data_IF_324213089369
#
_entry.id   IF_324213089369
#
_cell.length_a   1.000
_cell.length_b   1.000
_cell.length_c   1.000
_cell.angle_alpha   90.00
_cell.angle_beta   90.00
_cell.angle_gamma   90.00
#
_symmetry.space_group_name_H-M   'P 1'
#
loop_
_entity.id
_entity.type
_entity.pdbx_description
1 polymer ?
#
# COMPACT_ATOMS: atom_id res chain seq x y z
N UNK A 1 -7.64 18.90 -11.88
CA UNK A 1 -6.53 18.87 -10.77
C UNK A 1 -5.93 20.01 -10.35
N UNK A 2 -5.29 21.07 -11.41
CA UNK A 2 -4.94 22.39 -10.27
C UNK A 2 -5.44 23.51 -9.85
N UNK A 3 -6.76 23.74 -10.47
CA UNK A 3 -7.77 24.56 -9.99
C UNK A 3 -8.16 24.43 -8.59
N UNK A 4 -7.84 22.70 -7.82
CA UNK A 4 -8.87 22.23 -6.64
C UNK A 4 -7.74 23.10 -5.45
N UNK A 5 -9.19 23.68 -4.78
CA UNK A 5 -8.26 24.45 -3.68
C UNK A 5 -7.02 23.93 -2.72
N UNK A 6 -7.16 22.76 -2.52
CA UNK A 6 -6.06 21.70 -1.60
C UNK A 6 -5.13 21.71 -2.53
N UNK A 7 -5.04 22.11 -3.59
CA UNK A 7 -3.90 21.61 -4.70
C UNK A 7 -2.02 22.62 -4.49
N UNK A 8 -1.18 22.06 -4.22
CA UNK A 8 -0.23 23.11 -3.35
C UNK A 8 0.43 23.43 -4.85
N UNK A 9 0.90 25.26 -4.55
CA UNK A 9 1.71 25.47 -5.92
C UNK A 9 2.89 24.98 -6.42
N UNK A 10 3.26 25.00 -7.50
CA UNK A 10 4.64 23.45 -7.82
C UNK A 10 4.92 22.57 -7.30
N UNK A 11 3.72 21.60 -6.89
CA UNK A 11 2.98 20.41 -6.24
C UNK A 11 3.82 19.54 -6.91
N UNK A 12 4.03 19.65 -8.78
CA UNK A 12 4.73 18.48 -9.06
C UNK A 12 6.14 18.42 -9.52
N UNK A 13 6.55 19.38 -8.84
CA UNK A 13 8.20 19.94 -8.79
C UNK A 13 8.35 19.16 -7.18
N UNK A 14 7.94 19.76 -5.99
CA UNK A 14 8.35 18.97 -4.75
C UNK A 14 7.93 17.72 -4.80
N UNK A 15 6.95 17.13 -5.36
CA UNK A 15 6.74 16.06 -5.08
C UNK A 15 7.51 14.89 -6.22
N UNK A 16 8.14 15.28 -7.16
CA UNK A 16 9.21 15.13 -8.51
C UNK A 16 10.52 14.75 -7.40
N UNK A 17 11.03 15.67 -6.77
CA UNK A 17 12.02 16.08 -5.83
C UNK A 17 12.43 14.97 -4.77
N UNK A 18 11.38 15.09 -3.87
CA UNK A 18 11.04 14.45 -2.94
C UNK A 18 10.98 12.75 -3.53
N UNK A 19 10.33 12.26 -4.59
CA UNK A 19 10.69 11.22 -4.71
C UNK A 19 11.88 10.92 -5.77
N UNK A 20 12.68 11.76 -6.51
CA UNK A 20 14.11 11.47 -6.23
C UNK A 20 15.22 11.16 -4.90
N UNK A 21 14.68 12.10 -4.36
CA UNK A 21 15.45 11.92 -2.87
C UNK A 21 15.28 10.78 -1.90
N UNK A 22 13.81 10.19 -2.22
CA UNK A 22 13.81 8.99 -1.83
C UNK A 22 14.05 7.70 -2.55
N UNK A 23 14.13 7.91 -3.51
CA UNK A 23 14.62 6.54 -4.31
C UNK A 23 15.88 6.53 -4.05
N UNK A 24 16.64 7.35 -4.21
CA UNK A 24 17.85 7.14 -3.81
C UNK A 24 18.13 6.93 -2.75
N UNK A 25 17.86 7.51 -1.48
CA UNK A 25 18.09 6.86 -0.03
C UNK A 25 17.73 5.49 -0.20
N UNK A 26 16.54 4.77 -0.33
CA UNK A 26 15.60 3.62 -0.15
C UNK A 26 16.77 3.03 -1.15
N UNK A 27 17.10 3.01 -2.60
CA UNK A 27 17.87 2.44 -3.09
C UNK A 27 19.49 1.93 -2.16
N UNK A 28 19.84 3.16 -1.28
CA UNK A 28 21.29 2.76 -0.88
C UNK A 28 20.93 2.06 0.70
N UNK A 29 19.41 2.01 0.87
CA UNK A 29 19.51 1.14 2.01
C UNK A 29 18.90 -0.65 1.94
N UNK A 30 18.89 -0.54 0.36
CA UNK A 30 18.22 -1.46 0.01
C UNK A 30 19.88 -2.55 -0.66
N UNK A 31 20.75 -2.06 -0.71
CA UNK A 31 22.24 -2.69 -1.34
C UNK A 31 22.33 -3.52 -0.41
N UNK A 32 22.29 -3.16 1.11
CA UNK A 32 23.00 -4.91 2.03
C UNK A 32 22.13 -5.85 1.32
N UNK A 33 20.48 -5.90 1.22
CA UNK A 33 19.22 -7.06 1.11
C UNK A 33 20.07 -7.78 -0.15
N UNK A 34 20.34 -6.55 -1.32
CA UNK A 34 20.54 -7.14 -2.84
C UNK A 34 21.94 -8.13 -2.22
N UNK A 35 23.19 -7.69 -2.25
CA UNK A 35 24.34 -8.05 -1.58
C UNK A 35 23.93 -9.81 -0.91
N UNK A 36 23.37 -9.23 0.11
CA UNK A 36 22.83 -10.63 0.67
C UNK A 36 21.76 -11.89 -0.33
N UNK A 37 21.27 -11.46 -1.20
CA UNK A 37 20.93 -12.24 -2.14
C UNK A 37 21.52 -12.76 -2.94
N UNK A 38 22.70 -12.36 -3.33
CA UNK A 38 23.79 -12.44 -4.75
C UNK A 38 24.72 -13.39 -3.58
N UNK A 39 25.05 -13.01 -2.01
CA UNK A 39 25.88 -14.02 -1.39
C UNK A 39 25.36 -15.46 -1.46
N UNK A 40 23.68 -15.49 -1.90
CA UNK A 40 23.05 -16.67 -1.37
C UNK A 40 22.69 -17.13 -0.14
N UNK A 41 22.70 -16.12 0.78
CA UNK A 41 21.90 -15.93 2.27
C UNK A 41 20.43 -16.16 1.92
N UNK A 42 20.01 -16.29 0.61
CA UNK A 42 18.56 -16.53 0.86
C UNK A 42 18.23 -17.70 0.00
N UNK A 43 17.00 -17.83 -0.55
CA UNK A 43 16.31 -19.02 -0.38
C UNK A 43 16.20 -19.43 -2.07
N UNK A 44 17.28 -18.32 -2.77
CA UNK A 44 17.17 -18.27 -4.63
C UNK A 44 17.02 -19.11 -5.00
N UNK A 45 16.66 -19.77 -5.82
CA UNK A 45 17.33 -20.61 -6.75
C UNK A 45 16.80 -20.54 -8.47
N UNK A 46 17.13 -21.44 -9.37
CA UNK A 46 17.05 -21.68 -11.02
C UNK A 46 15.40 -21.92 -11.55
N UNK A 47 14.81 -21.63 -12.54
CA UNK A 47 13.51 -22.69 -12.77
C UNK A 47 13.90 -23.54 -13.13
N UNK A 48 13.38 -24.79 -13.36
CA UNK A 48 13.55 -26.11 -13.76
C UNK A 48 14.88 -26.99 -13.04
N UNK A 49 15.72 -26.73 -11.80
CA UNK A 49 16.81 -26.87 -10.88
C UNK A 49 16.40 -27.96 -10.26
N UNK A 50 15.17 -28.31 -10.07
CA UNK A 50 14.74 -29.39 -9.27
C UNK A 50 14.41 -29.03 -7.54
N UNK A 51 14.62 -27.69 -7.35
CA UNK A 51 14.39 -27.46 -6.19
C UNK A 51 13.22 -27.21 -5.19
N UNK A 52 12.49 -27.30 -6.19
CA UNK A 52 10.90 -26.82 -5.87
C UNK A 52 10.15 -27.63 -6.81
N UNK A 53 8.76 -28.37 -6.43
CA UNK A 53 7.60 -28.90 -7.53
C UNK A 53 7.51 -27.62 -8.68
N UNK A 54 7.15 -28.22 -10.02
CA UNK A 54 6.71 -27.66 -10.95
C UNK A 54 5.54 -26.78 -10.64
N UNK A 55 4.27 -27.13 -10.15
CA UNK A 55 3.11 -26.41 -9.24
C UNK A 55 3.56 -25.84 -8.64
N UNK A 56 4.53 -25.78 -7.71
CA UNK A 56 5.09 -24.38 -6.72
C UNK A 56 5.88 -23.71 -7.68
N UNK A 57 6.47 -23.63 -8.38
CA UNK A 57 7.28 -23.19 -9.70
C UNK A 57 6.10 -21.83 -10.03
N UNK A 58 4.92 -22.33 -10.41
CA UNK A 58 3.76 -21.53 -10.83
C UNK A 58 2.96 -20.96 -9.88
N UNK A 59 2.93 -21.14 -8.85
CA UNK A 59 2.03 -21.29 -7.31
C UNK A 59 2.90 -19.88 -6.71
N UNK A 60 3.79 -19.79 -7.06
CA UNK A 60 4.78 -18.88 -6.12
C UNK A 60 4.75 -17.66 -6.53
N UNK A 61 4.36 -16.93 -7.66
CA UNK A 61 3.67 -15.74 -7.80
C UNK A 61 2.29 -15.11 -7.04
N UNK A 62 1.75 -15.91 -6.70
CA UNK A 62 0.07 -16.11 -6.26
C UNK A 62 0.61 -16.00 -4.59
N UNK A 63 1.48 -16.72 -4.11
CA UNK A 63 2.04 -16.54 -2.93
C UNK A 63 2.82 -15.33 -2.56
N UNK A 64 3.78 -14.80 -3.64
CA UNK A 64 4.20 -13.85 -3.27
C UNK A 64 3.05 -12.86 -3.44
N UNK A 65 2.08 -12.40 -4.37
CA UNK A 65 1.32 -11.44 -4.27
C UNK A 65 0.64 -11.20 -2.43
N UNK A 66 -0.32 -12.75 -2.46
CA UNK A 66 -0.63 -12.86 -1.01
C UNK A 66 0.04 -12.04 0.01
N UNK A 67 1.45 -13.04 0.12
CA UNK A 67 2.23 -12.12 1.30
C UNK A 67 2.55 -10.77 0.81
N UNK A 68 3.32 -10.03 -0.09
CA UNK A 68 3.13 -8.53 -0.24
C UNK A 68 2.21 -8.11 0.00
N UNK A 69 0.97 -8.17 -0.66
CA UNK A 69 -0.44 -7.20 -0.06
C UNK A 69 -1.05 -7.65 1.42
N UNK A 70 -0.50 -8.41 2.17
CA UNK A 70 -0.25 -8.78 3.58
C UNK A 70 0.07 -7.62 4.12
N UNK A 71 1.75 -7.66 4.05
CA UNK A 71 3.03 -7.02 4.73
C UNK A 71 2.94 -5.73 4.13
N UNK A 72 2.14 -4.61 2.84
CA UNK A 72 1.97 -3.89 2.81
C UNK A 72 0.69 -3.12 3.28
N UNK A 73 -0.20 -3.76 3.50
CA UNK A 73 -1.01 -3.67 4.62
C UNK A 73 -1.35 -3.64 5.69
N UNK A 74 -0.66 -3.97 6.89
CA UNK A 74 -0.45 -3.97 7.85
C UNK A 74 1.22 -3.26 7.70
N UNK A 75 2.10 -2.62 7.62
CA UNK A 75 2.76 -1.87 6.89
C UNK A 75 2.30 -0.10 7.07
N UNK A 76 1.28 0.05 5.92
CA UNK A 76 0.45 0.98 5.39
C UNK A 76 -0.28 1.35 7.15
N UNK A 77 -0.50 0.67 7.69
CA UNK A 77 -1.42 0.72 8.82
C UNK A 77 -0.60 1.21 10.09
N UNK A 78 0.62 0.46 10.50
CA UNK A 78 1.67 0.59 11.13
C UNK A 78 2.40 2.24 10.74
N UNK A 79 2.44 2.36 9.86
CA UNK A 79 2.53 4.18 9.31
C UNK A 79 1.46 5.24 9.81
N UNK A 80 0.53 5.10 10.23
CA UNK A 80 -0.46 5.71 10.88
C UNK A 80 -0.43 5.20 12.25
N UNK A 81 0.28 5.03 12.58
CA UNK A 81 0.44 4.76 14.27
C UNK A 81 0.98 6.47 14.37
N UNK A 82 0.39 6.89 15.63
CA UNK A 82 0.88 8.39 15.90
C UNK A 82 2.61 9.16 15.33
N UNK A 83 3.14 7.75 15.88
CA UNK A 83 4.80 8.14 16.32
C UNK A 83 4.80 8.19 14.70
N UNK A 84 5.09 7.27 13.78
CA UNK A 84 5.11 6.85 12.62
C UNK A 84 4.77 7.66 11.42
N UNK A 85 3.43 8.42 11.78
CA UNK A 85 2.38 9.32 10.99
C UNK A 85 3.33 10.61 11.09
N UNK A 86 3.38 11.25 11.85
CA UNK A 86 4.07 12.04 12.33
C UNK A 86 5.40 12.54 12.27
N UNK A 87 6.46 11.51 11.55
CA UNK A 87 7.85 11.20 11.83
C UNK A 87 7.65 11.15 10.14
N UNK A 88 7.13 10.30 9.55
CA UNK A 88 7.17 9.64 8.21
C UNK A 88 6.09 10.10 7.26
N UNK A 89 5.04 9.37 7.78
CA UNK A 89 3.71 9.13 6.60
C UNK A 89 3.22 10.86 6.45
N UNK A 90 3.02 11.31 7.29
CA UNK A 90 2.70 13.06 7.20
C UNK A 90 3.13 13.59 5.80
N UNK A 91 4.50 13.50 5.51
CA UNK A 91 5.00 14.16 4.42
C UNK A 91 4.30 13.78 3.44
N UNK A 92 3.53 12.26 3.21
CA UNK A 92 2.99 11.92 1.91
C UNK A 92 1.59 12.02 1.99
N UNK A 93 1.06 12.39 2.98
CA UNK A 93 -0.39 12.88 3.27
C UNK A 93 -0.76 14.30 3.08
N UNK A 94 0.24 15.00 2.94
CA UNK A 94 0.48 16.22 2.82
C UNK A 94 -0.32 16.70 1.24
N UNK A 95 -0.30 15.76 0.36
CA UNK A 95 -0.39 15.81 -1.02
C UNK A 95 -2.06 15.22 -0.95
N UNK A 96 -3.04 15.94 -0.91
CA UNK A 96 -4.48 15.68 -0.68
C UNK A 96 -4.98 15.04 -2.07
N UNK A 97 -4.44 15.37 -3.48
CA UNK A 97 -4.96 15.83 -4.62
C UNK A 97 -3.58 14.70 -5.10
N UNK A 98 -2.69 13.72 -4.56
CA UNK A 98 -1.77 13.51 -5.29
C UNK A 98 -1.50 13.18 -6.91
N UNK A 99 -0.27 13.56 -7.70
CA UNK A 99 -0.11 13.85 -8.37
C UNK A 99 0.83 12.04 -9.35
N UNK A 100 1.03 11.93 -10.33
CA UNK A 100 1.31 10.43 -10.29
C UNK A 100 2.86 10.70 -10.12
N UNK A 101 3.35 11.66 -10.01
CA UNK A 101 5.01 12.31 -9.12
C UNK A 101 5.11 11.92 -7.41
N UNK A 102 3.86 11.98 -7.07
CA UNK A 102 3.74 11.18 -5.62
C UNK A 102 3.82 9.96 -5.27
N UNK A 103 4.61 9.21 -6.00
CA UNK A 103 3.92 8.06 -5.97
C UNK A 103 5.27 7.17 -5.51
N UNK A 104 6.42 8.14 -5.16
CA UNK A 104 7.48 7.79 -4.29
C UNK A 104 8.12 9.07 -3.26
N UNK A 105 6.77 10.06 -3.41
CA UNK A 105 7.16 11.76 -2.57
C UNK A 105 6.10 11.09 -0.81
N UNK A 106 7.36 9.94 -0.29
CA UNK A 106 7.47 9.71 1.17
C UNK A 106 8.76 9.98 1.69
N UNK A 107 8.69 9.73 2.67
CA UNK A 107 10.46 9.46 3.86
C UNK A 107 10.89 8.38 3.10
N UNK A 108 12.15 8.52 3.14
CA UNK A 108 12.98 7.32 2.96
C UNK A 108 13.09 6.48 3.52
N UNK A 109 12.77 6.31 4.70
CA UNK A 109 12.67 5.29 5.38
C UNK A 109 11.69 4.53 5.40
N UNK A 110 10.56 4.96 4.98
CA UNK A 110 8.94 4.56 4.95
C UNK A 110 8.89 3.98 3.58
N UNK A 111 9.63 4.23 2.76
CA UNK A 111 9.59 3.93 1.47
C UNK A 111 10.41 2.40 1.43
N UNK A 112 11.60 2.98 2.11
CA UNK A 112 12.44 1.25 2.17
C UNK A 112 11.63 0.18 2.52
N UNK A 113 10.75 0.52 3.92
CA UNK A 113 10.06 -0.40 5.03
C UNK A 113 8.78 -1.07 3.71
N UNK A 114 8.26 0.33 3.40
CA UNK A 114 6.91 -0.55 2.22
C UNK A 114 7.87 -1.43 1.55
N UNK A 115 8.64 -1.35 0.63
CA UNK A 115 9.03 -2.14 -0.07
C UNK A 115 10.28 -3.25 0.02
N UNK A 116 9.76 -3.74 1.99
CA UNK A 116 10.31 -4.68 2.13
C UNK A 116 10.18 -6.14 1.56
N UNK A 117 8.51 -6.09 1.94
CA UNK A 117 8.30 -7.40 1.24
C UNK A 117 8.41 -8.11 -0.25
N UNK A 118 9.06 -7.19 -1.28
CA UNK A 118 9.03 -7.83 -2.51
C UNK A 118 10.55 -8.32 -2.18
N UNK A 119 11.68 -7.85 -1.02
CA UNK A 119 12.42 -8.67 -0.79
C UNK A 119 12.56 -9.73 -0.08
N UNK A 120 11.94 -9.66 0.86
CA UNK A 120 11.53 -10.47 2.22
C UNK A 120 11.25 -12.04 2.00
N UNK A 121 10.53 -12.09 0.53
CA UNK A 121 9.90 -13.21 0.20
C UNK A 121 10.94 -14.58 0.02
N UNK A 122 12.14 -13.81 -0.93
CA UNK A 122 12.84 -15.28 -0.65
C UNK A 122 13.83 -15.04 0.44
N UNK A 123 13.40 -14.49 2.24
CA UNK A 123 14.48 -14.74 2.90
C UNK A 123 13.58 -16.05 3.49
N UNK A 124 12.49 -15.68 3.17
CA UNK A 124 11.27 -16.42 3.98
C UNK A 124 11.29 -18.08 3.44
N UNK A 125 10.57 -18.08 2.08
CA UNK A 125 10.31 -19.28 1.00
C UNK A 125 11.48 -18.90 -0.21
N UNK A 126 11.47 -20.16 -0.81
CA UNK A 126 11.92 -20.35 -2.16
C UNK A 126 11.38 -19.62 -3.00
N UNK A 127 12.30 -19.00 -3.92
CA UNK A 127 11.76 -17.93 -4.75
C UNK A 127 12.83 -17.92 -6.19
N UNK A 128 12.16 -17.74 -7.14
CA UNK A 128 12.99 -18.04 -8.49
C UNK A 128 13.68 -16.75 -8.12
N UNK A 129 14.84 -16.64 -8.59
CA UNK A 129 15.62 -15.85 -9.28
C UNK A 129 15.02 -14.29 -10.21
N UNK A 130 14.33 -15.48 -11.28
CA UNK A 130 13.42 -14.95 -12.67
C UNK A 130 12.31 -14.12 -11.85
N UNK A 131 11.37 -14.71 -11.11
CA UNK A 131 10.60 -14.37 -10.84
C UNK A 131 10.86 -13.15 -9.66
N UNK A 132 11.43 -13.09 -8.90
CA UNK A 132 12.69 -12.10 -7.64
C UNK A 132 12.29 -10.93 -8.66
N UNK A 133 13.08 -10.89 -9.98
CA UNK A 133 13.68 -9.77 -10.79
C UNK A 133 11.98 -9.23 -11.35
N UNK A 134 11.23 -10.31 -11.85
CA UNK A 134 9.93 -9.64 -12.43
C UNK A 134 9.11 -9.02 -11.76
N UNK A 135 8.75 -9.48 -10.42
CA UNK A 135 7.89 -8.90 -9.35
C UNK A 135 8.56 -7.64 -8.96
N UNK A 136 9.92 -7.16 -8.83
CA UNK A 136 10.62 -6.03 -8.60
C UNK A 136 10.66 -4.82 -9.67
N UNK A 137 10.98 -5.26 -10.90
CA UNK A 137 9.69 -4.72 -12.13
C UNK A 137 8.25 -4.30 -11.98
N UNK A 138 7.45 -5.26 -11.70
CA UNK A 138 6.37 -5.16 -12.11
C UNK A 138 5.65 -4.45 -10.81
N UNK A 139 6.45 -4.43 -9.52
CA UNK A 139 5.81 -3.60 -7.96
C UNK A 139 6.48 -1.83 -8.74
N UNK A 140 7.44 -1.77 -9.10
CA UNK A 140 8.08 -0.30 -9.15
C UNK A 140 7.02 0.26 -10.89
N UNK A 141 6.79 -0.18 -11.56
CA UNK A 141 6.12 -0.43 -12.69
C UNK A 141 4.39 -0.07 -12.06
N UNK A 142 3.80 -0.71 -11.28
CA UNK A 142 2.52 -0.77 -10.67
C UNK A 142 2.13 0.77 -10.02
N UNK A 143 3.54 0.86 -8.97
CA UNK A 143 3.22 2.04 -8.24
C UNK A 143 3.08 3.58 -8.94
N UNK A 144 3.84 3.20 -10.78
CA UNK A 144 3.45 4.42 -10.62
C UNK A 144 2.13 4.51 -12.18
N UNK A 145 2.01 2.95 -12.03
CA UNK A 145 0.45 2.83 -13.24
C UNK A 145 -0.71 3.48 -12.71
N UNK A 146 -0.82 2.79 -11.58
CA UNK A 146 -2.15 3.37 -9.97
C UNK A 146 -1.95 5.10 -10.51
N UNK A 147 -1.13 5.86 -10.60
CA UNK A 147 -1.32 7.55 -10.55
C UNK A 147 -1.59 7.66 -12.16
N UNK A 148 -1.45 7.01 -12.82
CA UNK A 148 -1.34 7.83 -14.15
C UNK A 148 -2.85 7.86 -14.65
N UNK A 149 -3.72 6.71 -14.71
CA UNK A 149 -5.43 6.63 -14.92
C UNK A 149 -5.10 5.71 -15.72
N UNK A 150 -3.63 5.01 -16.36
CA UNK A 150 -3.73 4.24 -17.99
C UNK A 150 -4.35 2.87 -17.79
N UNK A 151 -4.47 2.43 -16.74
CA UNK A 151 -5.19 0.95 -16.37
C UNK A 151 -6.49 0.85 -16.57
N UNK A 152 -7.16 0.47 -17.44
CA UNK A 152 -8.76 0.19 -17.44
C UNK A 152 -9.57 -0.27 -16.25
N UNK A 153 -10.42 -0.43 -15.82
CA UNK A 153 -11.20 -0.99 -14.50
C UNK A 153 -10.99 -2.30 -14.51
N UNK A 154 -9.86 -2.37 -14.36
CA UNK A 154 -9.39 -4.13 -14.01
C UNK A 154 -10.02 -4.86 -12.29
N UNK A 155 -10.96 -4.34 -11.81
CA UNK A 155 -10.97 -4.90 -10.45
C UNK A 155 -13.16 -4.97 -10.31
N UNK A 156 -13.29 -5.95 -9.62
CA UNK A 156 -14.48 -6.59 -9.90
C UNK A 156 -15.84 -5.96 -9.79
N UNK A 157 -15.84 -5.04 -9.38
CA UNK A 157 -16.33 -4.14 -8.64
C UNK A 157 -16.47 -2.39 -10.13
N UNK A 158 -17.53 -2.76 -11.10
CA UNK A 158 -17.41 -1.48 -11.96
C UNK A 158 -16.70 -0.39 -11.59
N UNK A 159 -16.94 0.30 -10.32
CA UNK A 159 -16.70 1.51 -10.09
C UNK A 159 -15.70 1.92 -8.77
N UNK A 160 -14.31 1.08 -8.30
CA UNK A 160 -13.58 0.81 -7.65
C UNK A 160 -12.15 0.57 -8.56
N UNK A 161 -11.44 1.71 -8.75
CA UNK A 161 -10.06 1.78 -9.65
C UNK A 161 -9.31 1.74 -8.35
N UNK A 162 -7.84 1.51 -7.73
CA UNK A 162 -7.20 1.41 -7.10
C UNK A 162 -6.78 2.68 -6.57
N UNK A 163 -6.67 3.44 -8.06
CA UNK A 163 -6.22 4.99 -7.80
C UNK A 163 -7.11 6.08 -6.79
N UNK A 164 -8.83 5.71 -7.17
CA UNK A 164 -9.83 6.12 -6.67
C UNK A 164 -9.90 5.80 -4.94
N UNK A 165 -9.23 4.52 -4.74
CA UNK A 165 -9.49 4.32 -3.04
C UNK A 165 -8.35 4.90 -2.71
N UNK A 166 -7.28 4.87 -2.80
CA UNK A 166 -5.74 5.49 -2.53
C UNK A 166 -6.61 7.27 -2.31
N UNK A 167 -6.59 7.80 -3.65
CA UNK A 167 -7.08 8.71 -3.42
C UNK A 167 -8.36 9.40 -2.13
N UNK A 168 -8.89 8.52 -2.04
CA UNK A 168 -9.92 9.04 -0.79
C UNK A 168 -9.14 8.40 0.15
N UNK A 169 -8.46 7.33 0.27
CA UNK A 169 -7.84 7.04 1.66
C UNK A 169 -6.78 8.80 2.00
N UNK A 170 -6.25 9.51 0.86
CA UNK A 170 -5.64 10.77 1.73
C UNK A 170 -6.63 11.55 1.61
N UNK A 171 -7.91 11.37 1.73
CA UNK A 171 -8.73 12.39 2.25
C UNK A 171 -9.49 11.85 4.11
N UNK A 172 -9.57 10.38 3.62
CA UNK A 172 -9.54 9.89 4.81
C UNK A 172 -8.89 9.07 5.46
N UNK A 173 -7.97 9.52 5.95
CA UNK A 173 -6.63 8.13 6.47
C UNK A 173 -7.04 6.70 7.00
N UNK A 174 -8.18 6.77 7.53
CA UNK A 174 -7.94 5.25 8.61
C UNK A 174 -8.43 4.44 7.23
N UNK A 175 -9.09 5.01 6.37
CA UNK A 175 -9.34 3.81 5.04
C UNK A 175 -9.02 3.56 4.18
N UNK A 176 -9.41 2.14 3.24
CA UNK A 176 -8.56 1.82 1.86
C UNK A 176 -6.58 1.61 1.99
N UNK A 177 -6.21 1.43 2.95
CA UNK A 177 -5.05 1.06 3.13
C UNK A 177 -4.57 0.13 2.28
N UNK A 178 -4.88 -0.93 1.47
CA UNK A 178 -4.73 -2.05 0.60
C UNK A 178 -4.37 -1.41 -0.67
N UNK A 179 -2.81 -1.98 -1.23
CA UNK A 179 -2.07 -1.42 -2.01
C UNK A 179 -2.35 -2.41 -3.57
N UNK A 180 -3.09 -3.64 -3.74
CA UNK A 180 -3.04 -4.42 -5.23
C UNK A 180 -4.87 -4.56 -4.86
N UNK A 181 -5.41 -4.86 -3.54
CA UNK A 181 -6.57 -4.76 -3.94
C UNK A 181 -7.64 -4.50 -2.19
N UNK A 182 -8.63 -4.72 -2.70
CA UNK A 182 -9.02 -4.33 -1.25
C UNK A 182 -9.66 -5.06 -0.10
N UNK A 183 -9.15 -6.36 -0.26
CA UNK A 183 -9.48 -7.60 0.17
C UNK A 183 -9.14 -7.68 1.80
N UNK A 184 -8.05 -6.90 2.35
CA UNK A 184 -7.78 -6.99 3.74
C UNK A 184 -8.60 -5.04 4.49
N UNK A 185 -8.59 -4.57 3.49
CA UNK A 185 -9.81 -3.57 3.74
C UNK A 185 -11.06 -4.08 4.16
N UNK A 186 -11.79 -4.91 3.65
CA UNK A 186 -12.82 -5.67 3.92
C UNK A 186 -12.59 -6.75 4.92
N UNK A 187 -11.99 -7.35 4.98
CA UNK A 187 -11.44 -7.98 6.23
C UNK A 187 -11.83 -7.31 7.79
N UNK A 188 -10.53 -6.66 7.43
CA UNK A 188 -10.31 -5.67 8.56
C UNK A 188 -11.45 -4.28 8.84
N UNK A 189 -12.61 -4.48 8.21
CA UNK A 189 -13.57 -3.27 8.37
C UNK A 189 -12.88 -1.55 7.89
N UNK A 190 -11.61 -1.72 7.63
CA UNK A 190 -11.68 -0.40 6.94
C UNK A 190 -11.88 -0.01 5.14
N UNK A 191 -12.90 -0.35 4.82
CA UNK A 191 -12.94 -0.62 3.38
C UNK A 191 -14.14 0.79 3.43
N UNK A 192 -13.80 1.24 2.74
CA UNK A 192 -14.16 2.76 2.51
C UNK A 192 -15.05 3.01 0.96
N UNK A 193 -16.27 3.01 0.64
CA UNK A 193 -17.22 3.14 -1.01
C UNK A 193 -16.64 4.94 -1.44
N UNK A 194 -15.93 5.17 -2.61
CA UNK A 194 -15.58 6.19 -3.03
C UNK A 194 -16.73 6.81 -3.91
N UNK A 195 -17.71 6.13 -4.39
CA UNK A 195 -18.83 6.52 -5.04
C UNK A 195 -20.38 6.76 -4.08
N UNK A 196 -20.04 6.07 -2.80
CA UNK A 196 -21.28 6.49 -1.46
C UNK A 196 -20.99 8.14 -1.31
N UNK A 197 -19.61 8.64 -0.98
CA UNK A 197 -19.25 9.62 -0.67
C UNK A 197 -19.38 10.62 -1.72
N UNK A 198 -19.22 10.16 -3.35
CA UNK A 198 -18.88 11.19 -4.76
C UNK A 198 -20.64 11.69 -4.98
N UNK A 199 -21.98 10.55 -4.28
CA UNK A 199 -23.27 10.74 -4.12
C UNK A 199 -23.99 11.19 -3.38
N UNK A 200 -23.51 12.41 -2.33
CA UNK A 200 -24.20 13.10 -1.65
C UNK A 200 -25.12 11.91 -0.20
N UNK A 201 -24.92 10.61 -0.69
CA UNK A 201 -25.80 10.01 0.01
C UNK A 201 -24.89 9.93 1.37
N UNK A 202 -23.46 10.53 1.88
CA UNK A 202 -22.96 10.67 3.47
C UNK A 202 -23.71 11.07 4.13
N UNK A 203 -24.95 11.21 4.20
CA UNK A 203 -25.34 12.29 5.67
C UNK A 203 -25.76 10.83 6.56
N UNK A 204 -24.59 10.06 6.77
CA UNK A 204 -24.04 9.83 7.86
C UNK A 204 -22.89 10.30 8.17
N UNK A 205 -23.68 11.10 9.12
CA UNK A 205 -22.68 11.91 10.13
C UNK A 205 -22.01 11.40 10.68
N UNK A 206 -20.53 10.84 10.61
CA UNK A 206 -19.57 9.82 10.84
C UNK A 206 -20.01 10.69 12.93
N UNK A 207 -21.16 9.83 13.23
CA UNK A 207 -21.20 9.59 14.73
C UNK A 207 -20.15 9.91 15.23
N UNK A 208 -19.42 10.55 16.46
CA UNK A 208 -18.59 9.92 17.36
C UNK A 208 -18.55 8.75 17.95
N UNK A 209 -19.59 8.10 17.80
CA UNK A 209 -19.73 6.97 18.24
C UNK A 209 -19.62 5.80 17.09
N UNK A 210 -19.40 6.15 15.86
CA UNK A 210 -19.67 4.87 15.02
C UNK A 210 -17.82 4.58 14.14
N UNK A 211 -16.92 4.53 14.98
CA UNK A 211 -15.38 4.16 14.02
C UNK A 211 -15.50 3.05 13.27
N UNK A 212 -16.72 2.18 13.10
CA UNK A 212 -16.72 0.75 12.58
C UNK A 212 -17.44 0.69 11.30
N UNK A 213 -17.03 0.40 10.19
CA UNK A 213 -17.98 0.19 9.12
C UNK A 213 -18.43 -1.49 9.66
N UNK A 214 -19.41 -1.48 10.05
CA UNK A 214 -20.25 -2.87 10.66
C UNK A 214 -21.18 -2.92 9.14
N UNK A 215 -20.49 -3.90 8.40
CA UNK A 215 -21.17 -5.08 7.33
C UNK A 215 -22.91 -5.47 7.60
N UNK A 216 -23.49 -4.87 7.49
CA UNK A 216 -24.78 -5.18 7.69
C UNK A 216 -24.54 -6.90 6.78
N UNK A 217 -25.04 -8.03 7.47
CA UNK A 217 -24.85 -8.96 6.51
C UNK A 217 -24.01 -10.11 7.27
N UNK A 218 -24.90 -10.99 8.17
CA UNK A 218 -24.67 -11.90 9.34
C UNK A 218 -23.93 -13.20 8.94
N UNK A 219 -23.20 -13.65 9.90
CA UNK A 219 -22.64 -14.87 9.95
C UNK A 219 -21.58 -14.68 9.72
N UNK A 220 -19.97 -15.04 10.80
CA UNK A 220 -18.97 -15.76 10.82
C UNK A 220 -18.02 -13.93 11.02
N UNK A 221 -17.99 -13.54 11.93
CA UNK A 221 -16.42 -12.93 12.40
C UNK A 221 -15.69 -13.59 13.90
N UNK A 222 -15.38 -14.76 13.61
CA UNK A 222 -14.73 -15.23 14.62
C UNK A 222 -12.77 -16.05 14.98
N UNK A 223 -12.40 -14.65 14.28
CA UNK A 223 -11.02 -15.31 14.68
C UNK A 223 -10.08 -13.60 14.85
N UNK A 224 -10.67 -13.00 16.02
CA UNK A 224 -9.71 -11.82 16.80
C UNK A 224 -8.86 -12.51 17.73
N UNK A 225 -8.23 -13.06 17.01
CA UNK A 225 -6.89 -13.39 18.22
C UNK A 225 -5.53 -12.43 18.46
N UNK A 226 -5.34 -11.54 19.33
CA UNK A 226 -3.91 -10.44 19.56
C UNK A 226 -4.60 -9.19 19.43
N UNK A 227 -4.88 -8.86 20.98
CA UNK A 227 -4.29 -7.27 21.21
C UNK A 227 -5.31 -6.46 20.54
N UNK A 228 -5.97 -5.71 21.79
CA UNK A 228 -6.85 -4.56 21.44
C UNK A 228 -5.72 -3.14 21.14
N UNK A 229 -6.16 -2.85 20.01
CA UNK A 229 -5.43 -1.79 19.57
C UNK A 229 -6.70 -0.70 19.81
N UNK A 230 -6.49 0.11 21.34
CA UNK A 230 -7.35 1.11 21.98
C UNK A 230 -6.86 2.18 20.68
N UNK A 231 -8.55 2.61 20.59
CA UNK A 231 -9.01 3.77 19.94
C UNK A 231 -8.47 5.62 20.12
N UNK A 232 -7.17 5.96 19.36
CA UNK A 232 -6.33 6.78 19.82
C UNK A 232 -7.36 7.92 19.11
N UNK A 233 -7.91 8.64 19.79
CA UNK A 233 -8.62 9.93 19.11
C UNK A 233 -7.38 10.87 18.27
N UNK A 234 -7.34 11.12 16.91
CA UNK A 234 -6.12 11.74 16.53
C UNK A 234 -6.77 13.64 16.64
N UNK A 235 -5.85 13.88 16.62
CA UNK A 235 -6.09 15.57 16.60
C UNK A 235 -6.12 15.72 15.16
N UNK A 236 -7.45 16.41 14.96
CA UNK A 236 -8.21 16.95 13.50
C UNK A 236 -7.59 17.84 13.03
N UNK A 237 -6.70 17.79 11.81
CA UNK A 237 -6.27 18.79 10.87
C UNK A 237 -7.30 20.00 10.62
N UNK A 238 -6.89 21.05 11.11
CA UNK A 238 -7.82 22.51 11.22
C UNK A 238 -8.18 22.68 9.78
N UNK A 239 -9.18 23.38 9.55
CA UNK A 239 -10.00 23.45 8.08
C UNK A 239 -9.20 24.69 7.34
#
# INVERSE_FOLDING_TARGET
MKQHPRYHKNQIWEEARQSLITLFWASVLTVPILFAQIRGYTKLYDIGDGTVSSTYEVAQLLYFIVFSETCTYWLHRLFHHPFLFKSMHKKHHRYIIPTPFSAYAFDPLEAWAISLPVYAYSFLWPMSRHVQVLVFVCTNVWSFLIRIQLLPRLTYTLDDTREQLHTFHHKNVQLNCGQYFSTWDRFAGTYGDPMRYRRGNGGTKLSKKNRYCTCDGGLHCAFVFLGTFQEWEWPFFPS
#
